data_IF_854643759431
#
_entry.id   IF_854643759431
#
_cell.length_a   1.000
_cell.length_b   1.000
_cell.length_c   1.000
_cell.angle_alpha   90.00
_cell.angle_beta   90.00
_cell.angle_gamma   90.00
#
_symmetry.space_group_name_H-M   'P 1'
#
loop_
_entity.id
_entity.type
_entity.pdbx_description
1 polymer ?
#
# COMPACT_ATOMS: atom_id res chain seq x y z
N UNK A 1 19.04 35.88 -45.39
CA UNK A 1 19.31 35.43 -43.87
C UNK A 1 18.26 34.48 -43.29
N UNK A 2 18.82 33.43 -43.01
CA UNK A 2 18.38 32.54 -42.76
C UNK A 2 19.07 32.31 -41.22
N UNK A 3 18.44 32.39 -40.19
CA UNK A 3 19.14 31.86 -38.47
C UNK A 3 18.64 30.49 -38.29
N UNK A 4 19.52 29.56 -38.53
CA UNK A 4 19.57 28.37 -37.73
C UNK A 4 19.74 29.10 -36.33
N UNK A 5 18.43 27.97 -35.40
CA UNK A 5 18.66 28.51 -34.26
C UNK A 5 19.59 26.47 -34.18
N UNK A 6 20.96 26.77 -33.91
CA UNK A 6 21.34 25.96 -32.69
C UNK A 6 20.97 25.46 -31.69
N UNK A 7 20.50 24.22 -31.70
CA UNK A 7 20.11 23.30 -30.31
C UNK A 7 20.83 22.96 -29.67
N UNK A 8 21.32 24.16 -28.83
CA UNK A 8 21.98 23.52 -27.71
C UNK A 8 21.52 22.85 -26.91
N UNK A 9 22.06 21.30 -26.97
CA UNK A 9 21.89 20.39 -26.01
C UNK A 9 22.80 20.48 -24.67
N UNK A 10 21.68 21.39 -24.25
CA UNK A 10 22.11 21.77 -22.51
C UNK A 10 22.39 20.48 -21.62
N UNK A 11 22.83 19.51 -21.69
CA UNK A 11 24.14 18.77 -20.61
C UNK A 11 23.31 18.70 -19.29
N UNK A 12 22.26 18.84 -18.75
CA UNK A 12 21.89 18.59 -17.45
C UNK A 12 22.22 17.28 -16.99
N UNK A 13 22.93 17.09 -16.43
CA UNK A 13 23.65 16.20 -16.28
C UNK A 13 22.62 15.80 -14.84
N UNK A 14 22.19 14.45 -15.15
CA UNK A 14 21.66 13.96 -14.49
C UNK A 14 22.36 13.31 -13.73
N UNK A 15 22.61 14.07 -12.01
CA UNK A 15 23.89 13.34 -11.59
C UNK A 15 23.12 12.07 -11.09
N UNK A 16 24.01 11.12 -10.44
CA UNK A 16 23.52 9.85 -9.74
C UNK A 16 23.30 10.42 -8.00
N UNK A 17 21.73 9.99 -8.10
CA UNK A 17 21.14 10.02 -6.82
C UNK A 17 22.09 10.98 -5.59
N UNK A 18 21.51 11.83 -5.48
CA UNK A 18 21.68 13.31 -4.27
C UNK A 18 20.91 11.97 -2.99
N UNK A 19 21.82 11.46 -2.40
CA UNK A 19 21.65 11.01 -1.12
C UNK A 19 21.00 11.97 -0.24
N UNK A 20 19.59 12.80 -0.42
CA UNK A 20 18.56 13.72 0.28
C UNK A 20 17.23 14.20 0.23
N UNK A 21 17.38 12.78 1.50
CA UNK A 21 15.94 12.99 2.31
C UNK A 21 14.29 13.29 2.10
N UNK A 22 14.34 12.42 1.02
CA UNK A 22 13.11 12.14 1.33
C UNK A 22 12.91 11.27 2.18
N UNK A 23 12.75 11.67 3.69
CA UNK A 23 12.02 11.01 4.27
C UNK A 23 10.79 9.57 3.86
N UNK A 24 10.72 8.50 4.62
CA UNK A 24 10.16 7.14 3.51
C UNK A 24 8.39 7.55 3.84
N UNK A 25 8.02 8.47 3.87
CA UNK A 25 6.25 8.53 4.40
C UNK A 25 5.65 8.45 2.75
N UNK A 26 5.92 7.56 2.26
CA UNK A 26 4.76 7.08 1.10
C UNK A 26 5.84 5.38 1.67
N UNK A 27 4.06 4.87 2.26
CA UNK A 27 2.49 4.75 1.58
C UNK A 27 1.29 4.16 2.11
N UNK A 28 0.66 4.81 2.59
CA UNK A 28 -0.74 3.70 3.53
C UNK A 28 -1.23 3.20 2.17
N UNK A 29 -1.22 3.71 1.02
CA UNK A 29 -1.81 3.33 -0.26
C UNK A 29 -1.65 1.68 -0.81
N UNK A 30 0.16 1.15 -1.20
CA UNK A 30 0.45 0.23 -0.96
C UNK A 30 -0.24 -1.19 0.06
N UNK A 31 -0.36 -0.52 1.21
CA UNK A 31 -0.43 -1.31 2.47
C UNK A 31 -2.11 -1.78 2.63
N UNK A 32 -2.82 -0.32 2.48
CA UNK A 32 -4.18 -0.76 1.88
C UNK A 32 -4.74 -1.67 0.98
N UNK A 33 -3.77 -1.47 -0.04
CA UNK A 33 -4.05 -2.18 -1.30
C UNK A 33 -3.62 -3.50 -1.58
N UNK A 34 -2.53 -3.96 -0.69
CA UNK A 34 -2.40 -5.25 -0.09
C UNK A 34 -3.34 -5.66 0.78
N UNK A 35 -3.94 -5.01 1.43
CA UNK A 35 -4.78 -5.97 2.36
C UNK A 35 -5.81 -6.20 1.43
N UNK A 36 -6.51 -5.34 0.75
CA UNK A 36 -7.58 -5.14 0.21
C UNK A 36 -7.59 -6.64 -0.95
N UNK A 37 -6.31 -6.68 -1.95
CA UNK A 37 -6.07 -7.76 -2.37
C UNK A 37 -5.68 -9.39 -1.83
N UNK A 38 -5.75 -9.03 -0.39
CA UNK A 38 -5.49 -10.67 0.37
C UNK A 38 -6.66 -10.49 1.00
N UNK A 39 -7.81 -9.52 0.76
CA UNK A 39 -9.49 -9.62 1.64
C UNK A 39 -10.14 -10.66 0.55
N UNK A 40 -9.62 -10.16 -0.46
CA UNK A 40 -10.87 -10.68 -1.75
C UNK A 40 -10.19 -12.10 -1.80
N UNK A 41 -8.82 -12.35 -1.50
CA UNK A 41 -8.36 -14.00 -1.59
C UNK A 41 -9.48 -15.05 -0.64
N UNK A 42 -9.85 -13.93 0.51
CA UNK A 42 -10.75 -14.83 1.87
C UNK A 42 -12.31 -14.32 1.56
N UNK A 43 -12.56 -13.49 1.24
CA UNK A 43 -13.91 -13.14 0.58
C UNK A 43 -13.88 -12.71 -1.10
N UNK A 44 -14.46 -13.15 -1.75
CA UNK A 44 -13.88 -12.91 -2.95
C UNK A 44 -14.83 -12.01 -3.75
N UNK A 45 -15.81 -11.37 -2.99
CA UNK A 45 -16.64 -10.10 -3.20
C UNK A 45 -16.24 -9.14 -2.45
N UNK A 46 -15.70 -8.10 -3.82
CA UNK A 46 -15.19 -7.19 -3.70
C UNK A 46 -15.84 -6.16 -2.68
N UNK A 47 -16.97 -5.98 -2.76
CA UNK A 47 -17.75 -4.99 -2.08
C UNK A 47 -17.81 -5.15 -0.79
N UNK A 48 -17.82 -6.59 -0.31
CA UNK A 48 -17.91 -7.19 0.96
C UNK A 48 -16.33 -7.13 1.52
N UNK A 49 -15.28 -7.72 1.02
CA UNK A 49 -14.46 -7.16 1.77
C UNK A 49 -13.70 -5.72 1.65
N UNK A 50 -13.83 -4.96 1.19
CA UNK A 50 -14.02 -3.53 1.20
C UNK A 50 -15.04 -3.17 2.22
N UNK A 51 -16.30 -3.36 2.67
CA UNK A 51 -17.16 -3.80 4.19
C UNK A 51 -16.22 -4.03 4.89
N UNK A 52 -15.62 -4.63 5.23
CA UNK A 52 -15.07 -5.90 5.83
C UNK A 52 -13.31 -4.66 6.57
N UNK A 53 -13.07 -4.32 5.73
CA UNK A 53 -11.78 -3.60 5.30
C UNK A 53 -11.81 -2.00 6.88
N UNK A 54 -13.27 -1.64 6.19
CA UNK A 54 -13.53 -0.62 6.60
C UNK A 54 -14.16 -0.70 8.46
N UNK A 55 -15.57 -1.04 7.89
CA UNK A 55 -16.06 -1.60 9.65
C UNK A 55 -15.93 -2.73 10.31
N UNK A 56 -15.41 -4.13 9.83
CA UNK A 56 -15.38 -5.02 10.77
C UNK A 56 -14.20 -4.89 11.56
N UNK A 57 -14.47 -5.04 13.13
CA UNK A 57 -13.47 -5.13 13.94
C UNK A 57 -12.73 -6.37 13.90
N UNK A 58 -11.38 -6.26 14.31
CA UNK A 58 -10.61 -7.78 14.17
C UNK A 58 -10.64 -8.22 15.62
N UNK A 59 -11.16 -8.85 16.48
CA UNK A 59 -11.10 -9.11 18.26
C UNK A 59 -9.79 -9.55 18.45
N UNK A 60 -8.67 -10.23 17.54
CA UNK A 60 -7.41 -10.57 17.77
C UNK A 60 -6.24 -9.90 17.58
N UNK A 61 -6.95 -8.83 17.07
CA UNK A 61 -6.26 -7.08 16.22
C UNK A 61 -6.84 -6.04 17.33
N UNK A 62 -7.10 -6.21 19.04
CA UNK A 62 -7.17 -5.61 19.43
C UNK A 62 -8.69 -4.72 19.28
N UNK A 63 -9.38 -5.17 18.64
CA UNK A 63 -10.51 -4.61 18.14
C UNK A 63 -10.53 -3.39 17.19
N UNK A 64 -9.79 -3.40 16.22
CA UNK A 64 -9.74 -2.38 15.83
C UNK A 64 -10.34 -2.94 14.11
N UNK A 65 -10.12 -1.95 12.77
CA UNK A 65 -10.48 -2.31 11.73
C UNK A 65 -9.21 -2.39 10.88
N UNK A 66 -9.19 -2.91 9.98
CA UNK A 66 -8.24 -3.30 9.01
C UNK A 66 -7.55 -1.82 8.48
N UNK A 67 -8.97 -0.90 8.19
CA UNK A 67 -8.15 0.43 8.10
C UNK A 67 -7.26 1.36 8.89
N UNK A 68 -7.99 0.95 10.02
CA UNK A 68 -7.45 1.71 11.52
C UNK A 68 -5.95 1.45 11.48
N UNK A 69 -5.56 -0.50 11.39
CA UNK A 69 -4.72 -0.97 11.51
C UNK A 69 -3.59 -0.59 10.42
N UNK A 70 -4.25 -0.28 9.34
CA UNK A 70 -2.99 0.21 8.33
C UNK A 70 -2.53 1.53 8.53
N UNK A 71 -4.03 2.11 8.60
CA UNK A 71 -3.24 4.23 9.60
C UNK A 71 -2.70 3.70 10.34
N UNK A 72 -2.23 2.80 10.98
CA UNK A 72 -0.98 2.63 12.32
C UNK A 72 0.23 2.01 12.05
N UNK A 73 -0.06 1.69 10.49
CA UNK A 73 1.67 1.18 9.83
C UNK A 73 1.30 -0.48 10.42
N UNK A 74 0.74 -0.79 11.03
CA UNK A 74 0.27 -2.51 11.86
C UNK A 74 -0.45 -3.28 10.42
N UNK A 75 0.39 -3.21 8.99
CA UNK A 75 -0.62 -3.59 8.00
C UNK A 75 -0.38 -5.92 8.15
N UNK A 76 0.72 -5.63 8.64
CA UNK A 76 1.44 -6.69 8.26
C UNK A 76 1.01 -7.54 9.48
N UNK A 77 0.49 -7.25 10.76
CA UNK A 77 -0.51 -8.36 10.94
C UNK A 77 -1.71 -8.25 10.87
N UNK A 78 -2.68 -7.76 9.92
CA UNK A 78 -4.15 -7.62 9.19
C UNK A 78 -3.59 -8.93 8.18
N UNK A 79 -2.61 -8.67 7.49
CA UNK A 79 -1.96 -9.76 6.30
C UNK A 79 -2.04 -11.18 6.91
N UNK A 80 -0.86 -11.36 8.10
CA UNK A 80 -1.17 -12.89 8.81
C UNK A 80 -1.89 -13.13 9.41
N UNK A 81 -3.01 -12.49 9.82
CA UNK A 81 -4.13 -13.47 10.31
C UNK A 81 -4.88 -13.02 9.24
N UNK A 82 -5.36 -12.81 7.87
CA UNK A 82 -5.74 -12.92 6.56
C UNK A 82 -5.32 -14.41 5.86
N UNK A 83 -3.76 -14.61 5.90
CA UNK A 83 -3.11 -15.96 5.45
C UNK A 83 -3.78 -16.76 6.65
N UNK A 84 -3.64 -17.18 7.80
CA UNK A 84 -4.56 -17.93 9.00
C UNK A 84 -6.08 -18.42 8.78
N UNK A 85 -6.87 -17.20 8.23
CA UNK A 85 -8.05 -17.88 8.28
C UNK A 85 -8.20 -18.22 6.50
N UNK A 86 -7.04 -18.18 5.56
CA UNK A 86 -6.88 -18.50 4.01
C UNK A 86 -6.64 -20.25 4.26
N UNK A 87 -5.45 -20.35 5.05
CA UNK A 87 -4.56 -21.45 4.95
C UNK A 87 -5.82 -22.33 6.19
N UNK A 88 -6.88 -22.21 6.74
CA UNK A 88 -7.65 -22.81 7.07
C UNK A 88 -7.24 -23.57 9.20
N UNK A 89 -6.40 -22.22 9.40
CA UNK A 89 -6.08 -22.55 10.78
C UNK A 89 -7.02 -21.94 11.80
N UNK A 90 -8.07 -21.29 10.91
CA UNK A 90 -9.36 -20.78 11.61
C UNK A 90 -10.61 -21.69 11.05
N UNK A 91 -10.96 -22.85 12.25
CA UNK A 91 -11.92 -23.29 11.60
C UNK A 91 -13.02 -22.33 12.71
#
# INVERSE_FOLDING_TARGET
MSAACEFEAEHWSISPFDEGGYSTFFEPVPAMLTVLRMAVQVEPHPVEAGFWYQRTRIAELDGLTAAQLVSLGRADDVIRFLLSIRDGARD
#
